data_IF_418685232111
#
_entry.id   IF_418685232111
#
_cell.length_a   1.000
_cell.length_b   1.000
_cell.length_c   1.000
_cell.angle_alpha   90.00
_cell.angle_beta   90.00
_cell.angle_gamma   90.00
#
_symmetry.space_group_name_H-M   'P 1'
#
loop_
_entity.id
_entity.type
_entity.pdbx_description
1 polymer ?
#
# COMPACT_ATOMS: atom_id res chain seq x y z
N UNK A 1 -13.63 12.71 11.52
CA UNK A 1 -12.19 12.90 10.85
C UNK A 1 -11.47 12.31 10.27
N UNK A 2 -11.17 13.03 9.31
CA UNK A 2 -9.62 11.99 8.50
C UNK A 2 -8.43 12.92 8.40
N UNK A 3 -7.77 11.47 8.89
CA UNK A 3 -6.18 12.20 8.95
C UNK A 3 -5.88 11.38 7.83
N UNK A 4 -5.14 12.47 6.69
CA UNK A 4 -4.79 12.33 5.87
C UNK A 4 -3.19 12.22 6.22
N UNK A 5 -2.57 10.86 5.74
CA UNK A 5 -1.04 10.65 5.79
C UNK A 5 -0.22 10.21 4.92
N UNK A 6 1.13 11.12 5.17
CA UNK A 6 1.75 11.23 3.96
C UNK A 6 3.41 10.62 4.45
N UNK A 7 3.78 9.01 4.34
CA UNK A 7 5.19 9.17 3.98
C UNK A 7 5.90 10.16 2.78
N UNK A 8 7.16 10.49 3.72
CA UNK A 8 7.86 10.92 2.92
C UNK A 8 9.66 11.15 3.14
N UNK A 9 10.50 11.05 1.92
CA UNK A 9 11.84 10.63 1.90
C UNK A 9 12.48 11.48 0.80
N UNK A 10 13.19 12.71 1.11
CA UNK A 10 13.88 13.20 -0.08
C UNK A 10 13.10 13.73 -1.37
N UNK A 11 11.52 14.57 -0.79
CA UNK A 11 10.51 14.91 -1.79
C UNK A 11 10.53 15.95 -1.06
N UNK A 12 11.27 17.17 -1.15
CA UNK A 12 11.09 18.98 -0.36
C UNK A 12 10.33 19.60 -1.92
N UNK A 13 10.87 19.18 -2.60
CA UNK A 13 10.23 19.44 -4.61
C UNK A 13 9.05 18.92 -4.96
N UNK A 14 8.43 17.95 -4.16
CA UNK A 14 6.74 17.14 -4.78
C UNK A 14 6.12 17.54 -3.63
N UNK A 15 6.26 18.36 -2.56
CA UNK A 15 5.53 18.17 -1.06
C UNK A 15 4.54 19.23 -1.38
N UNK A 16 5.12 20.12 -2.36
CA UNK A 16 4.38 21.72 -2.12
C UNK A 16 3.20 21.35 -3.45
N UNK A 17 3.09 20.52 -4.08
CA UNK A 17 2.02 20.44 -5.07
C UNK A 17 1.00 19.69 -4.09
N UNK A 18 1.24 18.66 -3.19
CA UNK A 18 0.68 17.98 -2.07
C UNK A 18 -0.36 19.04 -1.11
N UNK A 19 0.56 19.79 -0.91
CA UNK A 19 -0.11 20.97 0.45
C UNK A 19 -0.87 22.03 -0.43
N UNK A 20 -1.02 22.60 -1.84
CA UNK A 20 -1.53 23.48 -2.55
C UNK A 20 -2.52 22.50 -2.87
N UNK A 21 -3.01 21.25 -3.13
CA UNK A 21 -3.80 20.74 -3.32
C UNK A 21 -4.97 20.74 -1.93
N UNK A 22 -4.20 20.23 -0.65
CA UNK A 22 -4.97 19.65 0.54
C UNK A 22 -5.25 20.95 0.93
N UNK A 23 -4.81 22.76 0.67
CA UNK A 23 -5.20 23.76 0.25
C UNK A 23 -6.57 24.07 -0.32
N UNK A 24 -6.45 23.57 -1.44
CA UNK A 24 -7.90 23.45 -2.42
C UNK A 24 -8.96 22.84 -1.99
N UNK A 25 -9.00 22.09 -0.64
CA UNK A 25 -10.30 20.81 -0.47
C UNK A 25 -11.28 21.91 0.09
N UNK A 26 -12.57 21.10 -0.88
CA UNK A 26 -13.54 21.98 -0.19
C UNK A 26 -14.39 21.58 1.05
N UNK A 27 -14.01 21.02 2.13
CA UNK A 27 -13.83 20.33 3.07
C UNK A 27 -12.79 20.55 3.95
N UNK A 28 -12.72 20.94 5.08
CA UNK A 28 -11.51 21.08 6.00
C UNK A 28 -11.92 19.87 7.39
N UNK A 29 -12.80 19.32 6.91
CA UNK A 29 -12.69 17.73 7.95
C UNK A 29 -11.58 17.07 7.76
N UNK A 30 -10.54 17.25 8.18
CA UNK A 30 -9.09 16.41 7.92
C UNK A 30 -7.96 17.08 8.61
N UNK A 31 -6.95 16.24 9.54
CA UNK A 31 -5.36 16.32 9.50
C UNK A 31 -4.52 15.87 8.80
N UNK A 32 -3.36 16.52 8.47
CA UNK A 32 -2.05 16.29 7.86
C UNK A 32 -1.58 15.74 8.49
N UNK A 33 -1.05 14.55 8.78
CA UNK A 33 0.05 14.07 9.45
C UNK A 33 1.07 13.79 8.52
N UNK A 34 2.47 14.02 8.57
CA UNK A 34 3.77 13.56 8.12
C UNK A 34 4.64 13.01 8.88
N UNK A 35 4.69 11.98 8.35
CA UNK A 35 6.26 11.15 8.86
C UNK A 35 7.01 11.57 7.80
N UNK A 36 8.32 11.99 7.84
CA UNK A 36 9.40 12.16 7.48
C UNK A 36 10.57 10.72 7.59
N UNK A 37 10.57 10.59 6.85
CA UNK A 37 11.44 8.81 6.81
C UNK A 37 13.34 9.18 6.72
N UNK A 38 13.74 10.78 7.37
CA UNK A 38 15.01 10.77 7.69
C UNK A 38 15.37 11.51 6.75
N UNK A 39 14.73 12.54 5.93
CA UNK A 39 15.05 13.36 4.67
C UNK A 39 16.28 14.32 5.02
N UNK A 40 16.75 14.51 4.28
CA UNK A 40 18.43 15.26 4.27
C UNK A 40 18.12 16.58 3.06
N UNK A 41 17.47 16.79 2.40
CA UNK A 41 17.30 17.83 1.76
C UNK A 41 16.16 18.74 2.75
N UNK A 42 15.39 19.80 1.78
CA UNK A 42 14.93 20.79 2.28
C UNK A 42 13.33 20.70 3.53
N UNK A 43 13.07 19.22 3.44
CA UNK A 43 11.80 18.86 3.78
C UNK A 43 11.47 19.56 5.13
N UNK A 44 12.49 19.51 6.05
CA UNK A 44 11.92 19.60 7.29
C UNK A 44 11.86 21.39 7.22
N UNK A 45 12.58 22.12 6.63
CA UNK A 45 12.15 23.32 6.78
C UNK A 45 10.97 24.06 6.12
N UNK A 46 10.17 23.34 4.76
CA UNK A 46 8.75 22.89 4.63
C UNK A 46 7.95 23.17 5.47
N UNK A 47 8.16 22.03 6.38
CA UNK A 47 7.07 21.80 7.71
C UNK A 47 7.50 22.95 8.68
N UNK A 48 8.57 23.54 9.07
CA UNK A 48 8.82 24.47 10.12
C UNK A 48 8.04 25.83 9.59
N UNK A 49 7.84 25.75 8.45
CA UNK A 49 6.88 26.79 8.24
C UNK A 49 5.51 26.43 7.60
N UNK A 50 4.80 25.79 7.23
CA UNK A 50 3.36 25.12 6.99
C UNK A 50 2.86 24.62 8.92
N UNK A 51 3.40 24.30 9.27
CA UNK A 51 2.59 24.15 10.68
C UNK A 51 2.20 25.25 11.14
N UNK A 52 2.60 26.56 10.77
CA UNK A 52 2.42 27.85 11.60
C UNK A 52 1.42 28.48 10.55
N UNK A 53 0.94 27.95 9.59
CA UNK A 53 0.25 28.49 9.09
C UNK A 53 -1.57 28.34 9.09
N UNK A 54 -2.44 29.18 8.94
CA UNK A 54 -3.89 28.86 9.25
C UNK A 54 -4.16 28.85 8.22
N UNK A 55 -4.06 27.21 7.65
CA UNK A 55 -5.11 26.77 6.23
C UNK A 55 -6.10 25.99 6.33
N UNK A 56 -6.97 26.04 7.36
CA UNK A 56 -8.05 26.02 7.84
C UNK A 56 -8.13 24.06 8.37
N UNK A 57 -6.93 23.75 8.36
CA UNK A 57 -6.67 22.29 9.11
C UNK A 57 -5.32 21.91 9.57
N UNK A 58 -5.71 21.22 10.76
CA UNK A 58 -4.20 20.80 11.35
C UNK A 58 -2.94 19.91 10.27
N UNK A 59 -1.63 21.14 10.51
CA UNK A 59 -0.69 19.62 9.80
C UNK A 59 0.30 19.38 11.31
N UNK A 60 0.47 18.17 10.62
CA UNK A 60 1.27 17.80 12.29
C UNK A 60 2.81 16.76 11.19
N UNK A 61 3.87 17.28 11.58
CA UNK A 61 5.18 16.52 11.45
C UNK A 61 5.60 16.00 11.89
N UNK A 62 6.77 15.08 11.69
CA UNK A 62 7.56 14.60 12.84
C UNK A 62 8.19 13.50 11.54
N UNK A 63 9.76 13.99 11.89
CA UNK A 63 11.11 13.43 11.35
C UNK A 63 11.41 11.88 12.26
N UNK A 64 12.29 10.90 11.69
CA UNK A 64 12.43 10.21 12.60
C UNK A 64 13.69 9.28 11.33
N UNK A 65 14.05 8.32 12.18
CA UNK A 65 15.26 7.69 11.36
C UNK A 65 14.55 6.61 10.31
N UNK A 66 15.64 6.77 8.86
CA UNK A 66 15.10 6.24 7.93
C UNK A 66 14.75 4.74 7.90
N UNK A 67 13.58 4.19 7.69
CA UNK A 67 13.13 2.95 8.21
C UNK A 67 12.17 2.27 6.89
N UNK A 68 11.77 3.14 6.09
CA UNK A 68 10.89 2.45 5.11
C UNK A 68 9.17 3.14 5.43
N UNK A 69 8.49 3.30 3.88
CA UNK A 69 6.96 3.32 4.51
C UNK A 69 6.74 2.44 5.14
N UNK A 70 6.28 1.21 5.51
CA UNK A 70 6.03 -0.02 6.47
C UNK A 70 5.89 0.82 7.76
N UNK A 71 7.21 1.19 8.01
CA UNK A 71 7.28 1.69 9.22
C UNK A 71 7.35 3.26 10.12
N UNK A 72 6.87 3.83 8.62
CA UNK A 72 5.85 5.48 8.85
C UNK A 72 4.48 4.94 9.24
N UNK A 73 4.06 4.04 8.31
CA UNK A 73 2.50 3.65 8.41
C UNK A 73 2.57 3.36 9.32
N UNK A 74 2.89 2.10 10.28
CA UNK A 74 2.94 1.94 11.91
C UNK A 74 2.83 2.77 12.50
N UNK A 75 3.77 3.61 12.28
CA UNK A 75 4.25 4.81 13.21
C UNK A 75 3.14 5.87 13.67
N UNK A 76 2.56 6.29 12.21
CA UNK A 76 1.22 6.78 11.91
C UNK A 76 0.41 6.32 12.81
N UNK A 77 -0.10 5.14 12.48
CA UNK A 77 -1.07 4.83 12.87
C UNK A 77 -1.16 4.72 14.50
N UNK A 78 0.08 4.68 14.85
CA UNK A 78 0.35 4.78 16.45
C UNK A 78 -0.24 6.03 17.28
N UNK A 79 -0.10 7.10 16.21
CA UNK A 79 -0.45 8.65 16.58
C UNK A 79 -1.52 9.05 15.98
N UNK A 80 -2.24 8.54 15.59
CA UNK A 80 -3.57 8.62 14.72
C UNK A 80 -5.17 8.56 15.46
N UNK A 81 -5.96 9.04 16.39
CA UNK A 81 -7.39 8.60 16.85
C UNK A 81 -8.65 9.35 16.18
N UNK A 82 -8.39 9.67 14.55
CA UNK A 82 -9.06 10.36 13.86
C UNK A 82 -9.69 8.67 13.13
N UNK A 83 -11.17 9.28 12.49
CA UNK A 83 -12.05 7.97 12.57
C UNK A 83 -11.90 7.31 11.32
N UNK A 84 -10.79 8.49 10.21
CA UNK A 84 -10.86 7.02 8.87
C UNK A 84 -9.10 8.05 8.47
N UNK A 85 -8.52 6.78 8.36
CA UNK A 85 -6.91 6.72 7.65
C UNK A 85 -6.96 6.67 6.37
N UNK A 86 -6.03 7.62 5.68
CA UNK A 86 -5.93 8.16 4.44
C UNK A 86 -4.74 8.22 3.93
N UNK A 87 -4.01 7.25 3.37
CA UNK A 87 -2.71 7.65 2.78
C UNK A 87 -2.47 7.96 1.18
N UNK A 88 -1.94 9.42 1.49
CA UNK A 88 -1.37 10.27 0.18
C UNK A 88 -0.27 10.31 0.09
N UNK A 89 0.48 9.76 -1.01
CA UNK A 89 1.88 9.71 -1.06
C UNK A 89 2.14 11.41 -1.60
N UNK A 90 3.87 11.45 -1.35
CA UNK A 90 4.32 12.83 -1.44
C UNK A 90 4.68 13.11 -2.72
N UNK A 91 4.27 12.37 -3.26
CA UNK A 91 4.31 12.71 -5.26
C UNK A 91 3.06 12.91 -5.77
N UNK A 92 1.70 12.68 -5.07
CA UNK A 92 0.34 12.87 -5.60
C UNK A 92 -0.37 14.03 -5.24
N UNK A 93 -1.70 14.07 -5.52
CA UNK A 93 -2.38 15.22 -5.22
C UNK A 93 -3.88 14.64 -4.85
N UNK A 94 -4.92 15.09 -4.34
CA UNK A 94 -6.45 14.79 -4.80
C UNK A 94 -7.25 16.44 -5.40
N UNK A 95 -8.06 15.83 -5.52
CA UNK A 95 -9.03 16.45 -6.42
C UNK A 95 -9.71 17.26 -4.63
N UNK A 96 -10.34 18.70 -5.64
CA UNK A 96 -10.79 19.34 -4.68
C UNK A 96 -12.34 19.50 -3.60
N UNK A 97 -12.75 17.99 -4.21
CA UNK A 97 -14.02 17.72 -3.89
C UNK A 97 -13.55 16.33 -3.03
N UNK A 98 -12.36 15.65 -2.91
CA UNK A 98 -11.76 14.31 -2.26
C UNK A 98 -12.17 14.48 -1.03
N UNK A 99 -12.32 15.02 0.11
CA UNK A 99 -12.52 15.06 1.36
C UNK A 99 -13.59 15.44 1.51
N UNK A 100 -14.75 16.03 0.47
CA UNK A 100 -15.95 16.03 0.73
C UNK A 100 -16.92 14.92 0.96
N UNK A 101 -16.21 13.95 -0.85
CA UNK A 101 -16.40 13.20 -0.98
C UNK A 101 -16.11 11.89 -0.19
N UNK A 102 -15.45 12.04 0.54
CA UNK A 102 -14.74 10.55 1.43
C UNK A 102 -15.61 10.63 2.88
N UNK A 103 -16.13 12.00 3.02
CA UNK A 103 -16.93 12.09 4.35
C UNK A 103 -18.08 11.56 3.98
N UNK A 104 -18.98 11.80 3.17
CA UNK A 104 -20.32 11.32 2.04
C UNK A 104 -20.06 10.00 2.16
N UNK A 105 -19.45 9.64 1.40
CA UNK A 105 -19.22 8.09 1.06
C UNK A 105 -19.11 7.15 2.75
N UNK A 106 -18.30 7.10 3.24
CA UNK A 106 -18.70 6.53 4.54
C UNK A 106 -20.25 6.63 5.26
N UNK A 107 -20.98 7.70 5.05
CA UNK A 107 -22.29 8.07 5.50
C UNK A 107 -23.63 7.07 4.77
N UNK A 108 -22.65 6.90 3.62
CA UNK A 108 -23.33 5.32 2.94
C UNK A 108 -23.11 4.19 2.70
N UNK A 109 -22.09 4.24 3.83
CA UNK A 109 -21.93 2.72 4.08
C UNK A 109 -23.04 2.04 4.83
N UNK A 110 -23.55 0.79 4.76
CA UNK A 110 -24.24 -0.08 5.81
C UNK A 110 -23.53 -0.15 6.85
N UNK A 111 -24.66 -0.44 8.44
CA UNK A 111 -24.06 -0.84 9.53
C UNK A 111 -23.49 -2.32 9.45
N UNK A 112 -22.72 -2.97 8.80
CA UNK A 112 -22.45 -3.80 8.57
C UNK A 112 -20.47 -4.03 8.95
N UNK A 113 -20.25 -4.37 10.03
CA UNK A 113 -18.94 -4.62 10.48
C UNK A 113 -17.90 -5.10 9.75
N UNK A 114 -18.35 -6.00 8.12
CA UNK A 114 -17.14 -6.36 7.41
C UNK A 114 -16.91 -5.45 6.61
N UNK A 115 -17.09 -3.95 6.68
CA UNK A 115 -16.52 -3.13 6.11
C UNK A 115 -15.49 -2.35 6.72
N UNK A 116 -14.44 -2.58 6.01
CA UNK A 116 -13.12 -1.73 6.95
C UNK A 116 -12.70 -0.34 6.50
N UNK A 117 -13.35 0.27 5.33
CA UNK A 117 -13.11 1.31 4.18
C UNK A 117 -13.76 1.63 3.10
N UNK A 118 -13.72 2.57 2.42
CA UNK A 118 -14.11 3.10 0.99
C UNK A 118 -12.59 3.15 -0.42
N UNK A 119 -13.07 2.96 -0.92
CA UNK A 119 -11.66 3.48 -2.06
C UNK A 119 -12.38 3.92 -3.35
N UNK A 120 -11.55 4.84 -3.87
CA UNK A 120 -11.71 5.30 -4.76
C UNK A 120 -10.68 5.11 -6.41
N UNK A 121 -10.58 5.99 -7.17
CA UNK A 121 -9.72 5.46 -8.93
C UNK A 121 -8.85 6.40 -8.20
N UNK A 122 -7.53 6.11 -9.18
CA UNK A 122 -6.61 7.41 -9.20
C UNK A 122 -6.54 7.65 -10.95
N UNK A 123 -6.40 8.71 -10.76
CA UNK A 123 -6.39 9.55 -11.98
C UNK A 123 -5.06 9.95 -12.27
N UNK A 124 -5.00 10.73 -13.73
CA UNK A 124 -3.65 11.18 -14.06
C UNK A 124 -4.38 12.99 -13.21
N UNK A 125 -2.95 13.76 -13.35
CA UNK A 125 -3.23 15.28 -13.19
C UNK A 125 -4.65 16.08 -13.81
N UNK A 126 -5.07 15.29 -15.16
CA UNK A 126 -6.51 16.03 -16.00
C UNK A 126 -7.50 15.36 -15.21
N UNK A 127 -7.08 14.48 -14.39
CA UNK A 127 -8.33 13.80 -13.74
C UNK A 127 -8.77 12.60 -14.45
N UNK A 128 -8.22 11.92 -15.91
CA UNK A 128 -8.46 10.71 -16.54
C UNK A 128 -8.47 9.78 -15.19
N UNK A 129 -9.35 8.67 -15.39
CA UNK A 129 -9.13 7.42 -14.72
C UNK A 129 -7.16 6.84 -15.26
N UNK A 130 -6.36 6.84 -14.73
CA UNK A 130 -4.97 5.59 -15.18
C UNK A 130 -5.38 4.45 -15.66
N UNK A 131 -6.44 4.08 -15.32
CA UNK A 131 -6.35 2.37 -15.97
C UNK A 131 -7.83 2.42 -16.90
N UNK A 132 -8.15 1.54 -17.47
CA UNK A 132 -9.52 1.12 -17.57
C UNK A 132 -10.85 1.10 -16.45
N UNK A 133 -11.47 1.99 -17.01
CA UNK A 133 -12.97 2.30 -16.31
C UNK A 133 -13.36 0.79 -15.62
N UNK A 134 -13.69 0.70 -14.28
CA UNK A 134 -13.80 -0.41 -13.45
C UNK A 134 -15.76 -0.44 -14.07
N UNK A 135 -15.48 -1.90 -14.08
CA UNK A 135 -16.80 -2.64 -14.09
C UNK A 135 -17.59 -2.13 -13.21
N UNK A 136 -18.39 -0.88 -12.69
CA UNK A 136 -19.02 -0.83 -12.19
C UNK A 136 -20.61 -0.28 -12.78
N UNK A 137 -21.75 -0.69 -12.14
CA UNK A 137 -22.84 0.32 -12.89
C UNK A 137 -22.69 1.21 -12.65
N UNK A 138 -22.57 2.03 -13.34
CA UNK A 138 -22.46 3.72 -13.34
C UNK A 138 -23.59 4.25 -12.71
N UNK A 139 -24.91 3.77 -12.62
CA UNK A 139 -25.96 4.19 -12.33
C UNK A 139 -26.33 4.15 -10.59
N UNK A 140 -25.17 3.34 -9.91
CA UNK A 140 -25.02 2.98 -8.59
C UNK A 140 -23.75 3.59 -7.99
N UNK A 141 -22.29 3.31 -8.91
CA UNK A 141 -21.18 4.31 -8.85
C UNK A 141 -20.02 3.66 -8.02
N UNK A 142 -20.89 2.44 -7.61
CA UNK A 142 -20.07 1.63 -6.63
C UNK A 142 -19.89 0.07 -6.73
N UNK A 143 -19.00 -0.73 -6.18
CA UNK A 143 -19.50 -2.14 -5.64
C UNK A 143 -18.78 -2.34 -4.51
N UNK A 144 -19.53 -3.25 -4.02
CA UNK A 144 -18.84 -3.99 -2.66
C UNK A 144 -18.40 -5.33 -2.60
N UNK A 145 -16.47 -5.30 -2.38
CA UNK A 145 -16.09 -6.66 -2.48
C UNK A 145 -14.79 -6.57 -1.78
N UNK A 146 -14.25 -7.51 -0.88
CA UNK A 146 -12.86 -7.55 -0.70
C UNK A 146 -11.72 -7.85 -1.97
N UNK A 147 -10.56 -6.91 -1.53
CA UNK A 147 -9.60 -7.23 -2.38
C UNK A 147 -9.05 -8.34 -2.98
N UNK A 148 -9.88 -9.63 -2.60
CA UNK A 148 -8.64 -10.13 -3.53
C UNK A 148 -10.03 -10.75 -4.57
N UNK A 149 -10.87 -10.21 -4.29
CA UNK A 149 -12.14 -10.22 -5.59
C UNK A 149 -12.42 -8.99 -6.52
N UNK A 150 -11.80 -8.00 -6.97
CA UNK A 150 -12.06 -6.81 -6.65
C UNK A 150 -11.22 -7.03 -8.65
N UNK A 151 -10.73 -8.31 -8.96
CA UNK A 151 -10.21 -8.37 -10.19
C UNK A 151 -11.75 -8.74 -11.26
N UNK A 152 -12.63 -9.14 -10.58
CA UNK A 152 -13.81 -9.97 -10.92
C UNK A 152 -14.72 -7.95 -11.59
N UNK A 153 -13.90 -6.88 -10.80
CA UNK A 153 -14.55 -5.83 -11.68
C UNK A 153 -13.91 -4.71 -12.37
N UNK A 154 -12.84 -5.13 -12.65
CA UNK A 154 -12.05 -4.43 -13.12
C UNK A 154 -11.11 -3.75 -12.08
N UNK A 155 -11.12 -3.61 -11.10
CA UNK A 155 -10.41 -2.71 -10.25
C UNK A 155 -8.78 -3.49 -9.64
N UNK A 156 -8.00 -4.05 -10.42
CA UNK A 156 -6.86 -4.76 -10.57
C UNK A 156 -5.72 -3.24 -10.38
N UNK A 157 -6.03 -1.90 -10.42
CA UNK A 157 -4.77 -1.12 -10.55
C UNK A 157 -4.79 -0.79 -8.42
N UNK A 158 -3.58 0.20 -8.50
CA UNK A 158 -3.83 0.51 -7.85
C UNK A 158 -4.93 1.66 -7.58
N UNK A 159 -5.25 1.47 -6.19
CA UNK A 159 -6.73 2.18 -6.02
C UNK A 159 -6.14 3.41 -4.53
N UNK A 160 -6.98 4.26 -4.05
CA UNK A 160 -6.99 5.12 -3.83
C UNK A 160 -8.09 4.79 -1.91
N UNK A 161 -7.18 4.09 -1.51
CA UNK A 161 -8.12 3.91 0.04
C UNK A 161 -8.20 4.41 1.14
N UNK A 162 -9.32 4.58 1.82
CA UNK A 162 -9.32 4.90 2.65
C UNK A 162 -10.03 3.89 3.92
N UNK A 163 -9.30 3.90 5.16
CA UNK A 163 -10.00 3.14 6.47
C UNK A 163 -10.39 3.72 7.52
N UNK A 164 -11.25 3.06 8.21
CA UNK A 164 -11.62 2.63 9.67
C UNK A 164 -10.31 2.91 10.20
N UNK A 165 -9.84 4.10 11.05
CA UNK A 165 -8.78 3.45 11.53
C UNK A 165 -8.46 2.92 12.45
N UNK A 166 -9.89 2.60 13.56
CA UNK A 166 -10.05 1.86 14.50
C UNK A 166 -9.50 0.33 13.74
N UNK A 167 -10.22 -0.27 12.85
CA UNK A 167 -9.70 -1.35 12.17
C UNK A 167 -8.59 -1.57 11.65
N UNK A 168 -7.79 -0.88 10.88
CA UNK A 168 -6.52 -0.58 9.84
C UNK A 168 -5.56 -1.20 11.21
N UNK A 169 -5.56 0.26 12.35
CA UNK A 169 -5.00 -0.54 13.53
C UNK A 169 -4.50 -1.69 14.18
N UNK A 170 -5.25 -2.61 13.85
CA UNK A 170 -5.11 -4.13 13.82
C UNK A 170 -4.05 -5.33 12.45
N UNK A 171 -4.00 -4.15 12.00
CA UNK A 171 -3.08 -4.53 10.79
C UNK A 171 -2.08 -4.25 10.47
N UNK A 172 -0.86 -4.94 11.25
CA UNK A 172 0.47 -3.73 11.33
C UNK A 172 1.17 -4.20 10.16
N UNK A 173 1.87 -3.73 9.24
CA UNK A 173 2.98 -4.08 8.24
C UNK A 173 3.96 -4.52 8.88
N UNK A 174 4.60 -5.92 8.30
CA UNK A 174 5.98 -6.13 8.38
C UNK A 174 6.50 -5.81 8.51
N UNK A 175 8.10 -5.53 9.13
CA UNK A 175 9.07 -4.49 9.47
C UNK A 175 10.03 -6.17 9.61
N UNK A 176 11.12 -5.68 8.24
CA UNK A 176 12.16 -6.76 9.08
C UNK A 176 13.65 -6.11 9.15
N UNK A 177 14.45 -6.42 10.03
CA UNK A 177 15.58 -5.29 10.62
C UNK A 177 16.37 -5.49 9.28
N UNK A 178 17.19 -4.04 8.69
CA UNK A 178 17.87 -3.68 7.27
C UNK A 178 17.07 -3.66 6.14
N UNK A 179 15.62 -3.81 6.20
CA UNK A 179 14.96 -3.82 5.11
C UNK A 179 14.01 -2.64 5.50
N UNK A 180 13.21 -1.97 3.98
CA UNK A 180 12.95 -0.30 4.13
C UNK A 180 11.67 -0.53 2.86
N UNK A 181 11.11 -1.49 2.77
CA UNK A 181 10.43 -1.94 2.24
C UNK A 181 9.45 -3.59 2.27
N UNK A 182 7.68 -3.25 2.42
CA UNK A 182 7.23 -4.49 2.06
C UNK A 182 6.27 -4.38 1.12
N UNK A 183 5.71 -5.15 0.32
CA UNK A 183 4.35 -4.75 -0.87
C UNK A 183 3.20 -4.71 0.07
N UNK A 184 2.48 -3.64 0.08
CA UNK A 184 0.90 -3.21 0.90
C UNK A 184 0.06 -4.29 0.65
N UNK A 185 0.00 -5.11 -0.61
CA UNK A 185 -0.49 -6.24 -0.98
C UNK A 185 -0.64 -7.35 0.67
N UNK A 186 0.26 -7.47 0.90
CA UNK A 186 0.87 -8.68 2.23
C UNK A 186 -0.62 -7.76 3.47
N UNK A 187 -0.63 -6.99 3.66
CA UNK A 187 -1.53 -6.74 4.57
C UNK A 187 -3.23 -6.38 3.73
N UNK A 188 -3.39 -5.92 2.79
CA UNK A 188 -4.66 -5.82 1.66
C UNK A 188 -5.12 -6.97 1.86
N UNK A 189 -4.51 -7.89 1.66
CA UNK A 189 -5.08 -9.64 0.94
C UNK A 189 -5.06 -10.20 2.45
N UNK A 190 -4.66 -9.93 3.29
CA UNK A 190 -4.46 -10.34 4.87
C UNK A 190 -6.03 -9.71 5.38
N UNK A 191 -6.03 -8.96 4.83
CA UNK A 191 -7.60 -8.19 5.62
C UNK A 191 -8.83 -8.79 4.49
N UNK A 192 -8.73 -9.35 3.20
CA UNK A 192 -9.37 -9.78 2.46
C UNK A 192 -9.93 -10.58 3.25
N UNK A 193 -8.56 -11.85 3.08
CA UNK A 193 -9.33 -13.10 4.09
C UNK A 193 -9.46 -13.33 5.64
N UNK A 194 -9.58 -12.63 6.21
CA UNK A 194 -9.94 -12.44 7.31
C UNK A 194 -11.52 -11.77 7.49
N UNK A 195 -12.24 -11.50 6.01
CA UNK A 195 -13.32 -11.26 5.42
C UNK A 195 -13.86 -9.93 5.20
N UNK A 196 -12.87 -8.89 5.38
CA UNK A 196 -13.30 -7.71 5.13
C UNK A 196 -13.56 -7.34 3.89
N UNK A 197 -14.16 -6.38 3.54
CA UNK A 197 -14.04 -5.76 2.46
C UNK A 197 -14.15 -4.11 2.35
N UNK A 198 -14.39 -3.77 1.31
CA UNK A 198 -14.17 -2.20 0.80
C UNK A 198 -15.34 -1.49 0.07
N UNK A 199 -16.14 -0.85 0.09
CA UNK A 199 -16.73 0.02 -0.95
C UNK A 199 -15.83 0.76 -1.67
N UNK A 200 -15.74 0.23 -3.30
CA UNK A 200 -15.18 0.63 -4.33
C UNK A 200 -15.81 1.38 -5.26
N UNK A 201 -15.36 3.02 -5.12
CA UNK A 201 -15.86 4.06 -6.34
C UNK A 201 -15.42 4.06 -7.29
N UNK A 202 -16.04 4.65 -8.73
CA UNK A 202 -15.87 5.00 -10.07
C UNK A 202 -15.09 6.35 -9.81
N UNK A 203 -15.42 7.08 -9.14
CA UNK A 203 -15.20 8.27 -8.74
C UNK A 203 -13.05 8.33 -8.37
N UNK A 204 -12.87 9.46 -9.46
CA UNK A 204 -11.93 10.20 -9.87
C UNK A 204 -12.03 10.61 -8.00
N UNK A 205 -10.77 11.08 -7.43
CA UNK A 205 -10.28 11.40 -6.05
C UNK A 205 -9.25 12.11 -5.91
N UNK A 206 -8.19 11.47 -6.50
CA UNK A 206 -6.85 10.95 -6.17
C UNK A 206 -6.03 11.26 -7.28
N UNK A 207 -5.20 11.96 -7.65
CA UNK A 207 -4.68 12.37 -8.75
C UNK A 207 -2.44 11.89 -8.49
N UNK A 208 -2.49 11.12 -9.91
CA UNK A 208 -0.80 10.79 -9.36
C UNK A 208 -0.37 11.16 -11.01
N UNK A 209 0.90 11.72 -10.89
CA UNK A 209 2.23 11.65 -11.74
C UNK A 209 2.60 10.70 -11.35
N UNK A 210 3.06 9.71 -12.43
CA UNK A 210 4.68 8.85 -12.46
C UNK A 210 5.81 9.60 -13.01
N UNK A 211 6.40 8.97 -11.36
CA UNK A 211 8.02 9.85 -11.46
C UNK A 211 8.76 8.68 -12.35
N UNK A 212 9.98 9.37 -13.45
CA UNK A 212 10.83 8.35 -13.21
C UNK A 212 11.71 7.13 -12.59
N UNK A 213 11.61 8.24 -10.94
CA UNK A 213 12.43 7.42 -9.89
C UNK A 213 12.02 6.50 -9.42
N UNK A 214 10.48 6.45 -9.59
CA UNK A 214 9.29 5.88 -8.51
C UNK A 214 9.80 3.97 -8.12
N UNK A 215 9.70 3.71 -7.08
CA UNK A 215 9.60 2.25 -6.48
C UNK A 215 8.95 1.11 -7.38
N UNK A 216 8.21 1.40 -8.47
CA UNK A 216 7.34 0.84 -9.20
C UNK A 216 8.42 0.41 -10.18
N UNK A 217 9.65 1.52 -10.73
CA UNK A 217 10.52 1.11 -12.17
C UNK A 217 11.85 0.09 -11.88
N UNK A 218 11.86 -0.46 -9.98
CA UNK A 218 13.05 -1.12 -9.68
C UNK A 218 12.70 -1.62 -9.13
N UNK A 219 11.52 -3.13 -9.26
CA UNK A 219 11.26 -4.49 -8.81
C UNK A 219 11.89 -5.46 -8.73
N UNK A 220 13.29 -6.23 -9.37
CA UNK A 220 14.32 -6.76 -8.74
C UNK A 220 15.16 -5.68 -8.12
N UNK A 221 15.42 -4.86 -8.08
CA UNK A 221 16.36 -3.61 -6.98
C UNK A 221 15.60 -3.76 -5.86
N UNK A 222 14.45 -3.66 -5.58
CA UNK A 222 13.93 -3.71 -4.20
C UNK A 222 13.74 -5.09 -3.81
N UNK A 223 13.25 -5.93 -4.47
CA UNK A 223 13.32 -7.52 -4.26
C UNK A 223 14.79 -7.92 -3.49
N UNK A 224 15.84 -7.40 -3.98
CA UNK A 224 17.17 -7.65 -3.57
C UNK A 224 17.35 -7.25 -2.53
N UNK A 225 17.17 -5.47 -2.48
CA UNK A 225 17.33 -5.00 -1.09
C UNK A 225 16.31 -5.60 0.08
N UNK A 226 15.37 -6.04 -0.75
CA UNK A 226 14.01 -6.16 0.74
C UNK A 226 13.60 -7.54 0.64
N UNK A 227 14.56 -8.57 0.94
CA UNK A 227 13.95 -9.98 0.49
C UNK A 227 12.89 -10.86 1.48
N UNK A 228 12.70 -10.13 2.59
CA UNK A 228 11.92 -10.80 3.53
C UNK A 228 10.39 -10.21 3.42
N UNK A 229 10.53 -8.83 2.86
CA UNK A 229 9.41 -7.95 2.72
C UNK A 229 8.79 -8.78 1.14
N UNK A 230 9.20 -9.35 0.26
CA UNK A 230 9.14 -10.23 -0.63
C UNK A 230 8.54 -11.72 -0.42
N UNK A 231 9.20 -12.29 0.46
CA UNK A 231 9.23 -13.35 0.84
C UNK A 231 7.91 -13.57 1.77
N UNK A 232 7.49 -12.32 2.35
CA UNK A 232 5.84 -12.09 3.02
C UNK A 232 4.84 -12.04 2.12
N UNK A 233 5.35 -11.41 0.84
CA UNK A 233 4.33 -11.06 -0.34
C UNK A 233 4.28 -12.82 -1.01
N UNK A 234 5.34 -13.11 -1.55
CA UNK A 234 4.84 -14.60 -2.09
C UNK A 234 4.08 -15.64 -0.99
N UNK A 235 4.39 -15.77 0.35
CA UNK A 235 3.48 -16.17 1.39
C UNK A 235 2.01 -15.78 1.33
N UNK A 236 1.64 -14.67 1.30
CA UNK A 236 0.73 -14.22 0.87
C UNK A 236 0.15 -14.56 -0.22
N UNK A 237 0.44 -14.57 -1.04
CA UNK A 237 0.04 -14.91 -2.64
C UNK A 237 -0.31 -16.64 -2.37
N UNK A 238 0.33 -17.46 -1.54
CA UNK A 238 0.17 -18.60 -1.36
C UNK A 238 -1.35 -19.15 -0.61
N UNK A 239 -1.34 -18.27 0.42
CA UNK A 239 -2.46 -17.99 1.19
C UNK A 239 -3.78 -17.89 0.33
N UNK A 240 -3.42 -16.75 -0.67
CA UNK A 240 -4.26 -15.82 -1.40
C UNK A 240 -5.02 -17.30 -2.60
N UNK A 241 -4.11 -17.83 -3.12
CA UNK A 241 -4.66 -19.29 -3.95
C UNK A 241 -5.01 -20.14 -3.85
N UNK A 242 -4.81 -20.64 -2.00
CA UNK A 242 -5.62 -21.72 -0.73
C UNK A 242 -7.02 -21.18 -0.85
N UNK A 243 -7.23 -19.53 -0.44
CA UNK A 243 -8.42 -19.06 -0.06
C UNK A 243 -9.26 -19.46 -1.58
N UNK A 244 -8.78 -18.46 -2.22
CA UNK A 244 -9.56 -19.20 -3.53
C UNK A 244 -9.68 -20.47 -3.72
N UNK A 245 -9.28 -21.74 -3.97
CA UNK A 245 -9.61 -22.90 -4.12
C UNK A 245 -10.81 -23.81 -3.28
N UNK A 246 -10.40 -23.10 -1.63
CA UNK A 246 -11.40 -23.41 -1.07
C UNK A 246 -12.41 -22.86 -1.04
N UNK A 247 -13.11 -21.33 -1.35
CA UNK A 247 -14.15 -20.85 -2.01
C UNK A 247 -14.73 -21.09 -3.84
N UNK A 248 -13.78 -22.46 -4.08
CA UNK A 248 -14.20 -22.70 -5.19
C UNK A 248 -14.26 -21.74 -6.66
N UNK A 249 -13.08 -20.76 -6.34
CA UNK A 249 -12.81 -19.41 -7.46
C UNK A 249 -12.07 -20.17 -8.11
N UNK A 250 -12.83 -20.02 -9.60
CA UNK A 250 -12.30 -20.30 -10.88
C UNK A 250 -10.72 -19.39 -11.59
N UNK A 251 -10.50 -18.49 -10.62
CA UNK A 251 -9.30 -17.69 -10.72
C UNK A 251 -8.02 -18.25 -9.80
N UNK A 252 -8.38 -19.37 -9.11
CA UNK A 252 -7.52 -19.62 -8.52
C UNK A 252 -6.03 -20.78 -9.47
N UNK A 253 -4.94 -20.35 -9.15
CA UNK A 253 -3.92 -20.77 -9.93
C UNK A 253 -3.41 -22.67 -9.63
N UNK A 254 -3.14 -22.91 -10.69
CA UNK A 254 -2.54 -24.41 -10.74
C UNK A 254 -1.40 -24.71 -10.14
N UNK A 255 -0.83 -26.21 -10.33
CA UNK A 255 0.45 -26.56 -9.61
C UNK A 255 1.77 -25.73 -10.20
N UNK A 256 1.82 -25.77 -11.43
CA UNK A 256 3.22 -24.54 -11.87
C UNK A 256 3.07 -23.31 -11.31
N UNK A 257 2.11 -22.65 -10.95
CA UNK A 257 2.09 -21.15 -10.17
C UNK A 257 2.72 -21.53 -9.10
N UNK A 258 2.09 -22.69 -8.09
CA UNK A 258 2.27 -22.51 -7.15
C UNK A 258 3.93 -23.38 -6.51
N UNK A 259 4.15 -23.96 -7.43
CA UNK A 259 5.95 -23.84 -7.36
C UNK A 259 6.98 -23.11 -7.56
N UNK A 260 6.30 -21.76 -8.71
CA UNK A 260 7.43 -20.84 -8.96
C UNK A 260 7.34 -19.91 -7.56
N UNK A 261 5.76 -19.91 -7.04
CA UNK A 261 5.77 -18.99 -6.06
C UNK A 261 6.54 -19.38 -4.96
N UNK A 262 6.74 -20.95 -4.60
CA UNK A 262 7.61 -21.38 -3.75
C UNK A 262 9.13 -21.55 -4.11
N UNK A 263 9.24 -21.61 -4.87
CA UNK A 263 11.03 -20.94 -5.56
C UNK A 263 10.78 -19.66 -5.13
N UNK A 264 10.36 -18.65 -5.01
CA UNK A 264 10.66 -17.36 -5.27
C UNK A 264 10.51 -17.12 -3.41
N UNK A 265 9.92 -17.64 -2.78
CA UNK A 265 10.13 -17.43 -1.34
C UNK A 265 11.02 -17.79 -0.78
N UNK A 266 11.29 -19.18 -1.01
CA UNK A 266 12.93 -19.58 -0.85
C UNK A 266 13.63 -19.21 -0.97
N UNK A 267 14.08 -18.72 -2.45
CA UNK A 267 14.72 -17.46 -2.86
C UNK A 267 15.07 -16.42 -2.14
N UNK A 268 13.98 -15.68 -1.80
CA UNK A 268 14.05 -14.74 -0.69
C UNK A 268 14.74 -15.17 0.67
N UNK A 269 14.09 -15.79 1.29
CA UNK A 269 14.74 -16.48 2.35
C UNK A 269 15.60 -16.99 2.32
N UNK A 270 16.73 -17.56 1.51
CA UNK A 270 18.15 -17.42 1.21
C UNK A 270 18.98 -16.28 1.02
N UNK A 271 18.47 -15.07 0.66
CA UNK A 271 18.80 -13.79 0.01
C UNK A 271 18.66 -12.93 1.79
N UNK A 272 17.96 -12.92 2.17
CA UNK A 272 18.42 -12.70 3.77
C UNK A 272 19.09 -13.69 4.79
N UNK A 273 19.34 -14.77 4.40
CA UNK A 273 19.67 -15.62 5.59
C UNK A 273 18.67 -16.06 6.24
N UNK A 274 17.32 -15.95 6.05
CA UNK A 274 16.52 -16.49 7.24
C UNK A 274 15.93 -17.77 6.88
N UNK A 275 16.63 -18.45 7.41
CA UNK A 275 16.39 -20.17 7.00
C UNK A 275 14.90 -20.91 8.08
N UNK A 276 15.30 -20.04 8.80
CA UNK A 276 14.37 -20.27 10.28
C UNK A 276 12.98 -20.20 9.70
N UNK A 277 12.71 -18.97 8.76
CA UNK A 277 10.92 -18.33 8.56
C UNK A 277 10.33 -19.62 6.94
N UNK A 278 11.21 -20.34 6.69
CA UNK A 278 10.86 -21.29 5.86
C UNK A 278 9.97 -22.23 6.32
N UNK A 279 9.68 -22.26 7.47
CA UNK A 279 8.51 -23.13 8.24
C UNK A 279 7.36 -22.80 8.23
N UNK A 280 7.28 -21.06 7.78
CA UNK A 280 6.04 -19.84 7.59
C UNK A 280 5.37 -20.52 6.67
N UNK A 281 6.20 -20.62 5.44
CA UNK A 281 5.59 -21.22 4.12
C UNK A 281 4.28 -21.76 3.97
N UNK A 282 3.29 -21.12 3.63
CA UNK A 282 1.65 -21.94 2.90
C UNK A 282 1.75 -22.54 2.29
N UNK A 283 2.84 -23.48 1.75
CA UNK A 283 2.54 -24.71 1.34
C UNK A 283 3.74 -25.75 1.68
N UNK A 284 3.50 -26.79 1.92
CA UNK A 284 4.46 -27.74 2.71
C UNK A 284 5.49 -28.06 1.29
N UNK A 285 5.18 -28.23 -0.02
CA UNK A 285 6.14 -28.11 -1.07
C UNK A 285 7.57 -27.25 -0.74
N UNK A 286 7.52 -26.20 -0.07
CA UNK A 286 9.03 -25.91 0.09
C UNK A 286 10.09 -26.49 0.71
N UNK A 287 9.80 -28.02 1.11
CA UNK A 287 10.53 -28.76 1.30
C UNK A 287 11.25 -29.52 0.00
N UNK A 288 10.51 -29.44 -0.78
CA UNK A 288 10.37 -30.14 -1.95
C UNK A 288 11.57 -29.19 -3.46
N UNK A 289 11.23 -27.95 -2.89
CA UNK A 289 11.80 -26.74 -3.92
C UNK A 289 13.14 -26.29 -3.13
N UNK A 290 13.27 -26.44 -2.04
CA UNK A 290 14.29 -26.07 -1.21
C UNK A 290 15.44 -25.64 -2.21
N UNK A 291 16.10 -26.91 -2.91
CA UNK A 291 17.41 -26.53 -3.37
C UNK A 291 17.23 -25.84 -4.83
N UNK A 292 16.31 -26.03 -5.63
CA UNK A 292 16.25 -24.89 -6.50
C UNK A 292 15.90 -23.78 -6.09
N UNK A 293 14.95 -23.35 -5.03
CA UNK A 293 15.24 -22.33 -4.27
C UNK A 293 16.37 -21.61 -3.84
N UNK A 294 17.35 -22.49 -3.20
CA UNK A 294 18.55 -21.77 -2.95
C UNK A 294 19.47 -21.40 -4.39
N UNK A 295 19.65 -22.48 -5.19
CA UNK A 295 20.26 -21.90 -6.22
C UNK A 295 19.71 -20.70 -6.95
N UNK A 296 17.95 -20.66 -6.96
CA UNK A 296 17.77 -19.14 -7.61
C UNK A 296 18.59 -17.96 -6.55
N UNK A 297 18.01 -18.25 -5.32
CA UNK A 297 18.64 -17.03 -4.46
C UNK A 297 20.29 -17.00 -4.28
N UNK A 298 21.07 -17.82 -4.68
CA UNK A 298 22.37 -17.81 -4.97
C UNK A 298 22.96 -16.67 -5.70
N UNK A 299 21.87 -16.97 -6.94
CA UNK A 299 21.98 -16.57 -8.39
C UNK A 299 21.93 -15.11 -8.33
N UNK A 300 20.47 -14.22 -7.83
CA UNK A 300 20.57 -13.35 -7.26
C UNK A 300 21.41 -12.65 -6.46
N UNK A 301 22.03 -13.22 -5.46
CA UNK A 301 23.01 -12.98 -4.28
C UNK A 301 24.06 -11.94 -5.57
N UNK A 302 25.05 -13.27 -6.25
CA UNK A 302 25.88 -12.84 -7.59
C UNK A 302 25.41 -11.40 -8.15
N UNK A 303 24.17 -11.59 -8.62
CA UNK A 303 23.95 -10.16 -9.53
C UNK A 303 23.89 -8.97 -8.89
N UNK A 304 23.76 -9.26 -7.49
CA UNK A 304 23.89 -7.98 -6.62
C UNK A 304 25.51 -7.48 -6.31
N UNK A 305 26.18 -8.25 -6.35
CA UNK A 305 27.64 -8.28 -5.93
C UNK A 305 27.83 -7.37 -7.44
N UNK A 306 27.56 -7.76 -8.54
CA UNK A 306 28.08 -7.69 -9.56
C UNK A 306 27.91 -5.75 -9.75
N UNK A 307 26.57 -5.52 -9.39
CA UNK A 307 25.90 -3.99 -9.81
C UNK A 307 26.37 -3.36 -8.45
N UNK A 308 27.06 -3.47 -7.41
CA UNK A 308 27.50 -2.37 -6.48
C UNK A 308 29.13 -2.32 -6.40
N UNK A 309 29.81 -3.24 -7.40
CA UNK A 309 31.28 -2.79 -7.98
C UNK A 309 31.32 -1.54 -9.48
#
# INVERSE_FOLDING_TARGET
MITVFTPTYNRAHLLPRLFASLCEQESKCFEWLVIDDGSEDDTECLFAEWTKLDVGFSVRYKKVKNGGKQRAINMALDMVDGDYFFIVDSDDCLKADAISFICHAFETLPDDDSFIGISMVRGDMNGNPLFRIPKIDHSVGYVDCNNIDRYKYGLQADMAEVFFTSKLKLYRFPVWRGETFTPEAVVWDKIAMDGYKLRWFDKVGYLCEYQNEGLTNSTLKLLKCNPMGYAMLFNTQLAVNDYKKRNSDYSAHGMCWTFNIVMQFVSCCSLAREYAFLKNCKSKLVWLFLFPGLCLGIRRYLQICKYCK
#
